data_IF_013504045098
#
_entry.id   IF_013504045098
#
_cell.length_a   1.000
_cell.length_b   1.000
_cell.length_c   1.000
_cell.angle_alpha   90.00
_cell.angle_beta   90.00
_cell.angle_gamma   90.00
#
_symmetry.space_group_name_H-M   'P 1'
#
loop_
_entity.id
_entity.type
_entity.pdbx_description
1 polymer ?
#
# COMPACT_ATOMS: atom_id res chain seq x y z
N UNK A 1 -24.77 10.34 6.91
CA UNK A 1 -25.56 8.69 7.44
C UNK A 1 -25.03 8.49 6.24
N UNK A 2 -24.52 7.51 6.14
CA UNK A 2 -23.88 6.41 5.26
C UNK A 2 -24.32 5.04 5.59
N UNK A 3 -24.77 4.12 4.50
CA UNK A 3 -25.65 2.86 4.47
C UNK A 3 -25.07 2.04 3.58
N UNK A 4 -25.04 0.88 3.62
CA UNK A 4 -24.94 -0.46 2.74
C UNK A 4 -25.80 -0.48 1.46
N UNK A 5 -26.79 0.79 1.30
CA UNK A 5 -27.67 0.86 -0.22
C UNK A 5 -26.35 1.83 -0.88
N UNK A 6 -25.75 2.89 0.23
CA UNK A 6 -25.19 3.91 -0.51
C UNK A 6 -24.10 3.54 -0.78
N UNK A 7 -23.82 2.51 -0.11
CA UNK A 7 -21.97 1.63 -1.00
C UNK A 7 -22.36 0.54 -1.98
N UNK A 8 -23.47 0.37 -1.65
CA UNK A 8 -24.04 -1.02 -2.90
C UNK A 8 -24.38 0.10 -4.14
N UNK A 9 -25.33 1.11 -4.26
CA UNK A 9 -25.48 2.18 -5.26
C UNK A 9 -24.15 2.71 -6.16
N UNK A 10 -23.25 2.67 -4.97
CA UNK A 10 -21.40 3.28 -5.61
C UNK A 10 -21.01 2.10 -6.57
N UNK A 11 -21.38 1.03 -6.25
CA UNK A 11 -20.91 -0.53 -6.95
C UNK A 11 -21.32 -0.47 -7.76
N UNK A 12 -22.47 -0.83 -8.03
CA UNK A 12 -23.69 -1.09 -9.14
C UNK A 12 -23.33 -0.14 -10.19
N UNK A 13 -23.44 1.29 -9.79
CA UNK A 13 -23.44 2.32 -10.78
C UNK A 13 -21.89 2.79 -11.58
N UNK A 14 -20.78 1.66 -11.44
CA UNK A 14 -19.59 1.85 -11.88
C UNK A 14 -19.90 1.13 -13.44
N UNK A 15 -19.36 2.55 -14.01
CA UNK A 15 -19.29 1.85 -15.59
C UNK A 15 -17.62 2.64 -16.06
N UNK A 16 -16.68 1.29 -16.95
CA UNK A 16 -15.48 1.86 -16.89
C UNK A 16 -15.25 3.00 -18.03
N UNK A 17 -16.51 3.87 -18.89
CA UNK A 17 -16.36 5.06 -19.89
C UNK A 17 -16.22 5.91 -18.83
N UNK A 18 -16.77 5.77 -17.44
CA UNK A 18 -16.75 6.96 -16.49
C UNK A 18 -15.31 7.50 -15.56
N UNK A 19 -14.72 6.28 -16.06
CA UNK A 19 -13.34 6.81 -15.37
C UNK A 19 -12.54 7.74 -15.89
N UNK A 20 -11.85 8.64 -14.97
CA UNK A 20 -10.72 9.57 -15.80
C UNK A 20 -9.51 8.72 -16.57
N UNK A 21 -8.89 9.08 -17.53
CA UNK A 21 -7.72 8.27 -18.39
C UNK A 21 -6.52 8.47 -17.26
N UNK A 22 -6.12 9.12 -16.14
CA UNK A 22 -5.53 9.39 -15.18
C UNK A 22 -5.79 8.18 -14.28
N UNK A 23 -7.08 7.92 -13.81
CA UNK A 23 -7.15 7.24 -13.04
C UNK A 23 -6.59 5.85 -13.52
N UNK A 24 -7.05 5.17 -14.67
CA UNK A 24 -7.29 4.22 -15.98
C UNK A 24 -5.82 3.63 -15.90
N UNK A 25 -4.71 4.66 -15.54
CA UNK A 25 -3.64 4.81 -16.15
C UNK A 25 -3.01 4.36 -14.63
N UNK A 26 -3.15 4.90 -13.45
CA UNK A 26 -2.87 4.71 -11.99
C UNK A 26 -3.37 3.41 -11.78
N UNK A 27 -4.51 2.98 -12.53
CA UNK A 27 -4.73 1.40 -12.30
C UNK A 27 -4.21 0.95 -12.86
N UNK A 28 -3.72 0.69 -14.52
CA UNK A 28 -2.60 -0.22 -14.72
C UNK A 28 -1.50 -0.27 -14.12
N UNK A 29 -0.97 0.90 -13.52
CA UNK A 29 0.38 1.04 -12.66
C UNK A 29 -0.35 0.18 -11.45
N UNK A 30 -1.09 0.15 -10.71
CA UNK A 30 -1.38 -0.91 -9.19
C UNK A 30 -1.19 -1.77 -9.67
N UNK A 31 -1.90 -2.62 -10.62
CA UNK A 31 -1.60 -3.55 -11.35
C UNK A 31 -0.78 -4.46 -11.45
N UNK A 32 0.49 -3.63 -12.46
CA UNK A 32 1.97 -3.79 -12.39
C UNK A 32 2.79 -4.36 -10.72
N UNK A 33 2.58 -3.03 -10.18
CA UNK A 33 2.74 -3.01 -8.44
C UNK A 33 2.41 -4.43 -8.30
N UNK A 34 1.30 -4.61 -7.85
CA UNK A 34 0.98 -5.57 -7.22
C UNK A 34 1.19 -6.97 -7.57
N UNK A 35 1.26 -7.11 -9.13
CA UNK A 35 1.73 -8.28 -9.64
C UNK A 35 3.36 -8.47 -9.03
N UNK A 36 3.79 -7.49 -9.51
CA UNK A 36 5.68 -7.64 -8.50
C UNK A 36 6.09 -7.93 -7.58
N UNK A 37 5.03 -7.93 -6.63
CA UNK A 37 5.28 -7.66 -5.49
C UNK A 37 4.76 -9.21 -4.90
N UNK A 38 3.63 -9.90 -5.55
CA UNK A 38 3.44 -11.51 -5.25
C UNK A 38 4.24 -12.34 -6.03
N UNK A 39 4.97 -11.94 -7.25
CA UNK A 39 6.20 -12.67 -7.81
C UNK A 39 6.87 -12.68 -6.49
N UNK A 40 7.75 -11.30 -6.36
CA UNK A 40 8.51 -11.43 -4.85
C UNK A 40 8.69 -12.80 -3.91
N UNK A 41 6.65 -13.06 -3.65
CA UNK A 41 6.94 -13.94 -2.07
C UNK A 41 7.49 -15.16 -2.96
N UNK A 42 7.63 -15.88 -3.88
CA UNK A 42 8.51 -16.72 -4.32
C UNK A 42 10.07 -16.91 -3.35
N UNK A 43 10.76 -16.22 -3.06
CA UNK A 43 11.37 -15.94 -2.66
C UNK A 43 11.68 -15.78 -0.63
N UNK A 44 10.86 -16.01 -0.33
CA UNK A 44 9.88 -15.80 1.09
C UNK A 44 9.77 -17.24 1.70
N UNK A 45 10.03 -17.78 2.48
CA UNK A 45 9.82 -19.14 3.12
C UNK A 45 8.51 -19.55 4.19
N UNK A 46 7.31 -20.23 3.61
CA UNK A 46 6.31 -20.08 4.75
C UNK A 46 5.27 -19.43 3.98
N UNK A 47 5.18 -18.98 3.07
CA UNK A 47 4.25 -18.37 2.07
C UNK A 47 2.87 -19.23 1.51
N UNK A 48 2.91 -20.52 2.48
CA UNK A 48 1.55 -21.77 2.17
C UNK A 48 0.89 -21.45 2.68
N UNK A 49 -0.17 -20.24 2.12
CA UNK A 49 -1.62 -20.06 2.70
C UNK A 49 -2.36 -20.93 1.51
N UNK A 50 -1.90 -22.23 1.19
CA UNK A 50 -2.59 -23.04 0.57
C UNK A 50 -3.43 -23.67 1.68
N UNK A 51 -4.44 -23.45 1.53
CA UNK A 51 -6.02 -23.93 2.01
C UNK A 51 -6.41 -24.80 0.94
N UNK A 52 -5.79 -25.57 0.44
CA UNK A 52 -6.55 -26.47 -0.39
C UNK A 52 -8.23 -26.69 0.54
N UNK A 53 -8.76 -25.64 0.57
CA UNK A 53 -10.31 -25.45 0.40
C UNK A 53 -10.51 -25.92 -0.75
N UNK A 54 -11.53 -27.49 -0.54
CA UNK A 54 -11.62 -28.51 -1.92
C UNK A 54 -12.91 -27.59 -2.49
N UNK A 55 -12.58 -27.05 -3.87
CA UNK A 55 -13.50 -26.64 -5.08
C UNK A 55 -13.11 -25.97 -5.67
N UNK A 56 -12.91 -25.94 -7.45
CA UNK A 56 -12.86 -25.23 -8.36
C UNK A 56 -11.08 -25.44 -8.72
N UNK A 57 -11.64 -24.93 -10.00
CA UNK A 57 -10.30 -25.00 -10.90
C UNK A 57 -10.59 -24.08 -12.41
N UNK A 58 -11.07 -22.46 -11.60
CA UNK A 58 -12.01 -21.67 -12.41
C UNK A 58 -11.30 -19.99 -12.22
N UNK A 59 -10.29 -20.00 -11.39
CA UNK A 59 -9.37 -18.83 -11.07
C UNK A 59 -7.57 -19.01 -10.97
N UNK A 60 -6.98 -18.23 -11.52
CA UNK A 60 -5.48 -18.59 -11.82
C UNK A 60 -4.78 -18.44 -10.46
N UNK A 61 -3.76 -19.22 -9.87
CA UNK A 61 -2.84 -18.73 -8.53
C UNK A 61 -1.48 -17.92 -9.12
N UNK A 62 -0.93 -17.06 -8.83
CA UNK A 62 -0.53 -16.02 -8.98
C UNK A 62 0.77 -16.49 -8.99
N UNK A 63 2.24 -17.03 -9.84
CA UNK A 63 3.36 -17.29 -9.28
C UNK A 63 3.66 -18.39 -8.90
N UNK A 64 2.52 -19.27 -9.88
CA UNK A 64 2.49 -21.08 -9.43
C UNK A 64 2.54 -21.79 -10.36
N UNK A 65 3.43 -21.72 -11.67
CA UNK A 65 3.33 -22.32 -12.73
C UNK A 65 1.98 -22.83 -13.49
N UNK A 66 1.10 -21.50 -13.37
CA UNK A 66 -0.02 -22.52 -13.64
C UNK A 66 -1.39 -22.85 -12.92
N UNK A 67 -0.92 -23.11 -11.82
CA UNK A 67 -1.84 -23.51 -11.04
C UNK A 67 -3.23 -23.00 -10.60
N UNK A 68 -4.54 -23.64 -10.34
CA UNK A 68 -5.63 -22.75 -10.24
C UNK A 68 -6.60 -23.39 -9.42
N UNK A 69 -7.61 -22.58 -8.64
CA UNK A 69 -8.59 -22.98 -7.74
C UNK A 69 -9.70 -22.12 -8.11
N UNK A 70 -10.56 -22.23 -7.19
CA UNK A 70 -11.86 -22.08 -6.75
C UNK A 70 -11.74 -19.93 -6.97
N UNK A 71 -12.52 -19.60 -7.03
CA UNK A 71 -12.47 -17.63 -6.67
C UNK A 71 -12.17 -17.15 -5.74
N UNK A 72 -12.60 -17.51 -4.59
CA UNK A 72 -12.15 -17.16 -3.11
C UNK A 72 -10.69 -17.37 -2.77
N UNK A 73 -10.34 -18.34 -2.85
CA UNK A 73 -8.96 -19.61 -3.12
C UNK A 73 -8.08 -18.91 -3.63
N UNK A 74 -8.73 -18.93 -4.88
CA UNK A 74 -7.47 -17.50 -5.51
C UNK A 74 -7.48 -16.77 -5.45
N UNK A 75 -7.96 -15.90 -4.96
CA UNK A 75 -8.21 -14.22 -4.20
C UNK A 75 -7.00 -14.39 -2.69
N UNK A 76 -7.22 -15.58 -2.23
CA UNK A 76 -6.62 -15.21 -0.72
C UNK A 76 -5.27 -15.80 -0.87
N UNK A 77 -4.87 -16.88 -2.05
CA UNK A 77 -3.66 -17.07 -2.26
C UNK A 77 -2.45 -16.17 -2.81
N UNK A 78 -3.44 -15.42 -3.62
CA UNK A 78 -2.89 -14.12 -4.57
C UNK A 78 -2.45 -12.99 -3.61
N UNK A 79 -3.55 -12.58 -2.67
CA UNK A 79 -3.37 -11.31 -1.69
C UNK A 79 -2.59 -12.02 -0.81
N UNK A 80 -2.13 -13.33 0.04
CA UNK A 80 -0.85 -13.42 0.93
C UNK A 80 0.21 -13.55 0.27
N UNK A 81 0.64 -13.61 -1.12
CA UNK A 81 1.49 -13.48 -2.05
C UNK A 81 2.02 -12.17 -2.43
N UNK A 82 1.33 -11.20 -2.30
CA UNK A 82 1.24 -10.02 -2.38
C UNK A 82 1.45 -9.03 -1.15
N UNK A 83 0.96 -9.64 0.02
CA UNK A 83 1.47 -8.96 0.59
C UNK A 83 2.74 -9.17 1.48
N UNK A 84 3.17 -10.64 1.09
CA UNK A 84 3.94 -11.25 1.97
C UNK A 84 5.66 -10.45 1.91
N UNK A 85 5.80 -9.80 0.71
CA UNK A 85 7.05 -9.46 0.53
C UNK A 85 7.33 -8.22 1.18
N UNK A 86 6.36 -6.99 1.47
CA UNK A 86 6.33 -5.74 1.79
C UNK A 86 6.61 -4.93 1.13
N UNK A 87 6.23 -5.58 -0.03
CA UNK A 87 6.77 -4.17 -1.61
C UNK A 87 5.44 -3.88 -2.28
N UNK A 88 4.10 -4.55 -2.00
CA UNK A 88 3.08 -3.04 -2.23
C UNK A 88 2.44 -2.28 -1.77
N UNK A 89 1.94 -1.35 -2.48
CA UNK A 89 1.42 0.15 -2.17
C UNK A 89 1.23 -0.24 -0.62
N UNK A 90 0.69 1.47 -0.42
CA UNK A 90 0.46 1.75 1.07
C UNK A 90 -0.48 2.83 0.69
N UNK A 91 -1.58 2.99 1.66
CA UNK A 91 -2.01 4.36 1.69
C UNK A 91 -2.10 4.83 3.19
N UNK A 92 -1.35 6.27 3.51
CA UNK A 92 -1.76 6.19 4.87
C UNK A 92 -2.43 6.99 5.73
N UNK A 93 -3.68 6.29 6.08
CA UNK A 93 -5.14 6.58 6.97
C UNK A 93 -4.37 7.48 8.44
N UNK A 94 -5.38 8.01 8.68
CA UNK A 94 -4.82 8.66 9.90
C UNK A 94 -4.53 8.16 11.24
N UNK A 95 -5.35 6.96 10.86
CA UNK A 95 -4.63 5.40 12.14
C UNK A 95 -3.79 4.82 11.60
N UNK A 96 -2.84 5.24 10.51
CA UNK A 96 -1.39 4.56 10.38
C UNK A 96 -1.64 3.77 8.93
N UNK A 97 -0.27 3.15 8.23
CA UNK A 97 -0.21 2.89 7.02
C UNK A 97 -1.47 1.65 6.75
N UNK A 98 -2.53 1.67 5.58
CA UNK A 98 -3.24 0.86 5.14
C UNK A 98 -2.81 0.11 3.88
N UNK A 99 -3.86 -0.59 3.19
CA UNK A 99 -2.99 -1.02 1.91
C UNK A 99 -4.38 -1.70 0.91
N UNK A 100 -4.63 -0.26 -0.09
CA UNK A 100 -5.64 -0.76 -0.67
C UNK A 100 -5.83 -1.84 -1.99
N UNK A 101 -4.43 -2.01 -2.13
CA UNK A 101 -4.04 -3.43 -3.29
C UNK A 101 -4.11 -4.77 -3.03
N UNK A 102 -4.56 -4.84 -1.43
CA UNK A 102 -4.73 -6.21 -1.25
C UNK A 102 -6.47 -6.64 -1.95
N UNK A 103 -7.06 -5.93 -2.30
CA UNK A 103 -8.29 -5.99 -2.90
C UNK A 103 -8.28 -6.60 -4.12
N UNK A 104 -6.98 -6.00 -5.25
CA UNK A 104 -6.44 -6.50 -6.30
C UNK A 104 -6.81 -7.83 -7.08
N UNK A 105 -6.36 -9.04 -6.18
CA UNK A 105 -5.98 -10.41 -6.20
C UNK A 105 -8.31 -10.73 -5.96
N UNK A 106 -8.69 -10.21 -5.73
CA UNK A 106 -10.18 -10.29 -5.53
C UNK A 106 -11.31 -10.23 -6.58
N UNK A 107 -10.71 -8.80 -7.36
CA UNK A 107 -10.96 -8.02 -8.62
C UNK A 107 -10.70 -9.26 -9.57
N UNK A 108 -9.60 -9.03 -9.51
CA UNK A 108 -9.08 -10.65 -10.88
C UNK A 108 -9.51 -11.98 -10.75
N UNK A 109 -9.79 -12.43 -9.55
CA UNK A 109 -10.50 -13.49 -9.67
C UNK A 109 -11.69 -13.82 -9.92
N UNK A 110 -12.38 -12.52 -9.06
CA UNK A 110 -13.82 -12.33 -9.80
C UNK A 110 -14.13 -11.98 -11.48
N UNK A 111 -12.94 -11.21 -11.76
CA UNK A 111 -13.08 -10.88 -13.34
C UNK A 111 -12.59 -11.64 -14.05
N UNK A 112 -12.02 -13.26 -13.63
CA UNK A 112 -11.63 -14.10 -14.23
C UNK A 112 -12.82 -15.47 -14.40
N UNK A 113 -13.29 -14.98 -13.65
CA UNK A 113 -14.28 -16.25 -13.03
C UNK A 113 -15.86 -15.67 -14.04
N UNK A 114 -16.33 -14.63 -13.82
CA UNK A 114 -17.26 -14.15 -14.69
C UNK A 114 -16.84 -13.82 -16.77
N UNK A 115 -15.74 -14.18 -16.76
CA UNK A 115 -15.30 -13.73 -18.24
C UNK A 115 -15.02 -12.10 -18.34
N UNK A 116 -14.96 -11.80 -17.72
CA UNK A 116 -15.12 -10.11 -17.66
C UNK A 116 -14.07 -9.51 -18.58
N UNK A 117 -14.37 -8.13 -19.55
CA UNK A 117 -13.15 -7.34 -19.96
C UNK A 117 -12.10 -6.55 -19.13
N UNK A 118 -11.26 -6.44 -19.88
CA UNK A 118 -10.26 -5.33 -19.66
C UNK A 118 -11.04 -4.19 -18.70
N UNK A 119 -11.62 -3.27 -19.18
CA UNK A 119 -12.17 -2.15 -18.98
C UNK A 119 -13.14 -2.42 -17.33
N UNK A 120 -13.43 -3.55 -17.38
CA UNK A 120 -14.58 -4.26 -16.35
C UNK A 120 -13.42 -3.73 -15.44
N UNK A 121 -12.60 -4.58 -15.38
CA UNK A 121 -11.41 -5.43 -14.01
C UNK A 121 -10.94 -3.79 -13.44
N UNK A 122 -10.68 -2.76 -14.78
CA UNK A 122 -10.00 -1.71 -14.23
C UNK A 122 -10.90 -0.72 -13.46
N UNK A 123 -12.17 -0.70 -13.92
CA UNK A 123 -13.36 -0.44 -12.67
C UNK A 123 -13.52 -0.49 -11.49
N UNK A 124 -13.33 -2.44 -11.39
CA UNK A 124 -13.60 -3.22 -10.32
C UNK A 124 -12.27 -2.78 -8.99
N UNK A 125 -10.96 -2.51 -9.53
CA UNK A 125 -9.85 -2.04 -9.00
C UNK A 125 -9.92 -0.48 -8.52
N UNK A 126 -10.30 0.33 -9.65
CA UNK A 126 -10.82 2.00 -8.94
C UNK A 126 -11.49 1.88 -7.82
N UNK A 127 -12.45 1.45 -7.89
CA UNK A 127 -13.24 1.35 -7.20
C UNK A 127 -13.38 0.75 -5.70
N UNK A 128 -12.46 -0.87 -5.81
CA UNK A 128 -12.02 -0.96 -4.76
C UNK A 128 -11.22 -0.15 -4.04
N UNK A 129 -9.67 0.81 -4.31
CA UNK A 129 -9.21 1.81 -3.93
C UNK A 129 -10.11 3.10 -3.53
N UNK A 130 -11.28 3.94 -4.28
CA UNK A 130 -12.01 4.32 -3.81
C UNK A 130 -12.56 4.22 -2.27
N UNK A 131 -13.46 3.08 -2.23
CA UNK A 131 -13.97 2.55 -0.90
C UNK A 131 -13.27 2.45 -0.21
N UNK A 132 -11.69 1.88 -0.12
CA UNK A 132 -10.71 1.54 0.91
C UNK A 132 -10.46 2.95 1.48
N UNK A 133 -9.81 3.86 0.56
CA UNK A 133 -9.54 5.26 0.73
C UNK A 133 -10.36 6.15 2.09
N UNK A 134 -11.42 5.95 1.10
CA UNK A 134 -13.00 6.55 2.16
C UNK A 134 -12.72 5.90 3.56
N UNK A 135 -12.97 4.89 3.39
CA UNK A 135 -13.26 3.63 4.65
C UNK A 135 -11.91 4.37 5.98
N UNK A 136 -10.81 4.17 5.41
CA UNK A 136 -9.61 4.10 5.46
C UNK A 136 -9.38 5.68 6.58
N UNK A 137 -10.07 6.75 6.11
CA UNK A 137 -9.39 7.88 6.22
C UNK A 137 -10.95 8.43 7.33
N UNK A 138 -12.00 8.05 7.10
CA UNK A 138 -13.47 8.39 7.78
C UNK A 138 -13.86 7.45 8.97
N UNK A 139 -13.09 5.61 9.02
CA UNK A 139 -13.57 5.10 9.86
C UNK A 139 -12.51 4.37 10.13
N UNK A 140 -11.55 5.15 10.87
CA UNK A 140 -10.15 4.25 11.63
C UNK A 140 -10.47 3.67 12.10
N UNK A 141 -10.05 2.06 11.33
CA UNK A 141 -9.70 0.61 12.32
C UNK A 141 -9.13 0.49 13.41
N UNK A 142 -8.49 1.04 13.82
CA UNK A 142 -7.31 0.83 14.60
C UNK A 142 -7.56 1.36 16.15
N UNK A 143 -8.29 2.48 16.39
CA UNK A 143 -8.95 3.24 17.31
C UNK A 143 -9.75 2.21 17.84
N UNK A 144 -10.36 1.08 17.14
CA UNK A 144 -11.19 0.43 17.57
C UNK A 144 -10.90 -1.12 17.64
N UNK A 145 -9.34 -1.03 17.51
CA UNK A 145 -8.79 -2.58 18.10
C UNK A 145 -8.92 -3.58 16.64
N UNK A 146 -9.23 -3.33 15.79
CA UNK A 146 -9.39 -3.67 14.25
C UNK A 146 -8.40 -3.40 13.78
N UNK A 147 -7.61 -4.17 12.61
CA UNK A 147 -6.61 -4.24 11.26
C UNK A 147 -7.19 -3.60 10.31
N UNK A 148 -6.23 -2.84 9.65
CA UNK A 148 -7.28 -2.33 7.88
C UNK A 148 -7.45 -3.21 7.33
N UNK A 149 -7.41 -5.14 7.16
CA UNK A 149 -8.00 -5.60 6.16
C UNK A 149 -9.32 -5.96 6.46
N UNK A 150 -9.77 -4.93 7.36
CA UNK A 150 -11.36 -5.28 7.99
C UNK A 150 -12.35 -4.18 6.67
N UNK A 151 -11.54 -3.29 6.50
CA UNK A 151 -11.57 -2.01 5.16
C UNK A 151 -11.13 -2.91 3.77
N UNK A 152 -10.21 -3.52 4.14
CA UNK A 152 -9.66 -4.28 3.27
C UNK A 152 -10.76 -5.44 2.51
N UNK A 153 -11.64 -5.64 2.99
CA UNK A 153 -12.94 -6.93 3.24
C UNK A 153 -13.54 -6.52 2.32
N UNK A 154 -14.47 -4.76 2.83
CA UNK A 154 -15.38 -4.08 2.30
C UNK A 154 -14.89 -3.72 0.37
N UNK A 155 -13.83 -3.55 0.69
CA UNK A 155 -13.19 -2.99 -0.60
C UNK A 155 -12.58 -4.30 -1.72
N UNK A 156 -12.16 -5.72 -1.11
CA UNK A 156 -12.06 -6.51 -2.03
C UNK A 156 -13.87 -7.37 -2.26
N UNK A 157 -14.56 -6.57 -1.44
CA UNK A 157 -16.28 -6.93 -2.22
C UNK A 157 -16.75 -6.28 -3.40
N UNK A 158 -16.65 -4.56 -2.85
CA UNK A 158 -17.05 -3.38 -4.24
C UNK A 158 -15.91 -3.79 -5.11
N UNK A 159 -14.87 -4.30 -5.47
CA UNK A 159 -14.13 -4.73 -6.82
C UNK A 159 -14.65 -6.12 -7.55
N UNK A 160 -14.81 -7.13 -6.33
CA UNK A 160 -15.45 -8.39 -6.59
C UNK A 160 -17.20 -7.92 -7.33
N UNK A 161 -17.51 -7.50 -6.87
CA UNK A 161 -19.15 -7.22 -7.12
C UNK A 161 -18.81 -6.10 -8.42
N UNK A 162 -18.25 -4.99 -8.73
CA UNK A 162 -17.85 -4.45 -9.92
C UNK A 162 -17.85 -5.86 -11.30
N UNK A 163 -16.79 -6.38 -10.95
CA UNK A 163 -16.19 -7.60 -11.79
C UNK A 163 -17.44 -8.87 -12.10
N UNK A 164 -18.18 -8.89 -10.69
CA UNK A 164 -19.34 -9.93 -11.32
C UNK A 164 -20.65 -9.10 -12.19
N UNK A 165 -20.61 -7.81 -12.22
CA UNK A 165 -21.95 -6.96 -12.41
C UNK A 165 -23.21 -6.89 -11.62
N UNK A 166 -22.57 -7.22 -10.91
CA UNK A 166 -23.59 -7.14 -10.11
C UNK A 166 -24.71 -5.93 -9.71
N UNK A 167 -26.02 -5.87 -10.01
CA UNK A 167 -26.71 -5.03 -9.66
C UNK A 167 -27.32 -4.21 -8.46
N UNK A 168 -27.68 -2.67 -8.09
CA UNK A 168 -27.57 -2.54 -6.97
C UNK A 168 -27.95 -3.35 -5.40
N UNK A 169 -29.10 -4.28 -5.37
CA UNK A 169 -29.47 -4.67 -4.30
C UNK A 169 -28.39 -5.97 -4.07
N UNK A 170 -28.39 -6.26 -5.27
CA UNK A 170 -26.90 -7.53 -5.04
C UNK A 170 -25.72 -7.20 -4.16
N UNK A 171 -25.16 -5.80 -4.97
CA UNK A 171 -24.41 -5.06 -4.19
C UNK A 171 -24.56 -4.85 -2.85
N UNK A 172 -25.76 -4.22 -2.66
CA UNK A 172 -25.83 -3.97 -1.13
C UNK A 172 -26.08 -5.17 -0.38
N UNK A 173 -26.11 -6.03 -0.99
CA UNK A 173 -26.39 -7.97 0.07
C UNK A 173 -25.17 -8.08 0.17
N UNK A 174 -24.02 -7.92 -1.02
CA UNK A 174 -22.78 -7.83 -0.23
C UNK A 174 -22.04 -7.73 -0.01
N UNK A 175 -21.79 -6.41 -0.12
CA UNK A 175 -20.98 -5.18 0.85
C UNK A 175 -21.91 -5.38 2.66
N UNK A 176 -23.23 -5.84 2.76
CA UNK A 176 -23.68 -6.28 3.97
C UNK A 176 -23.54 -7.38 4.67
N UNK A 177 -22.95 -8.25 3.65
CA UNK A 177 -22.48 -9.93 4.07
C UNK A 177 -20.95 -9.64 4.59
N UNK A 178 -20.17 -8.95 3.66
CA UNK A 178 -18.88 -8.79 4.15
C UNK A 178 -18.39 -8.17 5.20
N UNK A 179 -19.19 -7.08 5.68
CA UNK A 179 -19.14 -6.26 6.89
C UNK A 179 -19.10 -7.16 8.29
N UNK A 180 -19.98 -8.63 8.14
CA UNK A 180 -19.72 -9.36 9.53
C UNK A 180 -17.89 -9.96 9.45
N UNK A 181 -17.08 -9.43 8.58
CA UNK A 181 -15.59 -9.65 9.12
C UNK A 181 -14.89 -8.31 9.36
N UNK A 182 -14.36 -9.10 10.68
CA UNK A 182 -13.33 -7.96 10.99
C UNK A 182 -11.97 -8.70 11.36
N UNK A 183 -10.75 -8.05 11.26
CA UNK A 183 -9.52 -8.10 11.46
C UNK A 183 -9.10 -7.97 12.45
N UNK A 184 -8.25 -8.78 13.78
CA UNK A 184 -7.22 -8.12 14.27
C UNK A 184 -6.38 -7.41 14.36
N UNK A 185 -5.78 -6.03 14.72
CA UNK A 185 -4.76 -6.03 14.70
C UNK A 185 -3.18 -6.20 15.78
N UNK A 186 -3.38 -7.60 15.47
CA UNK A 186 -1.93 -8.25 16.23
C UNK A 186 -0.54 -7.96 15.99
N UNK A 187 -0.24 -8.65 14.95
CA UNK A 187 1.40 -8.17 14.58
C UNK A 187 1.79 -8.33 13.03
N UNK A 188 2.55 -7.46 12.82
CA UNK A 188 2.74 -7.43 11.13
C UNK A 188 3.10 -8.65 10.59
N UNK A 189 3.95 -9.44 11.22
CA UNK A 189 3.79 -11.45 10.24
C UNK A 189 2.70 -11.68 10.18
N UNK A 190 1.43 -11.53 10.65
CA UNK A 190 -0.11 -12.07 10.16
C UNK A 190 -0.90 -10.79 8.93
N UNK A 191 -0.03 -9.80 8.79
CA UNK A 191 -0.59 -9.08 7.50
C UNK A 191 -1.38 -9.96 6.38
N UNK A 192 0.10 -11.00 5.80
CA UNK A 192 -0.48 -11.77 4.92
C UNK A 192 -1.57 -12.46 5.04
N UNK A 193 -1.83 -13.12 5.96
CA UNK A 193 -2.77 -13.69 6.23
C UNK A 193 -4.06 -12.91 6.59
N UNK A 194 -3.98 -12.16 7.13
CA UNK A 194 -5.13 -11.06 7.46
C UNK A 194 -5.71 -10.43 5.60
N UNK A 195 -4.75 -10.40 5.00
CA UNK A 195 -4.86 -9.51 3.61
C UNK A 195 -6.02 -11.04 2.63
N UNK A 196 -4.93 -12.54 3.00
CA UNK A 196 -5.99 -13.17 2.29
C UNK A 196 -7.23 -13.48 2.60
N UNK A 197 -7.53 -13.91 4.42
CA UNK A 197 -8.87 -13.72 4.68
C UNK A 197 -9.99 -12.81 4.02
N UNK A 198 -9.22 -11.33 4.00
CA UNK A 198 -9.78 -10.18 3.63
C UNK A 198 -10.87 -10.68 2.01
N UNK A 199 -9.56 -10.68 1.10
CA UNK A 199 -10.33 -11.06 0.00
C UNK A 199 -10.71 -12.08 -0.68
N UNK A 200 -10.86 -13.17 0.38
CA UNK A 200 -11.33 -14.37 0.35
C UNK A 200 -12.81 -13.87 0.77
N UNK A 201 -13.25 -13.56 1.88
CA UNK A 201 -14.35 -13.07 2.32
C UNK A 201 -14.93 -12.19 1.63
N UNK A 202 -14.46 -11.42 0.82
CA UNK A 202 -15.01 -10.73 -0.32
C UNK A 202 -15.56 -11.01 -1.45
N UNK A 203 -15.21 -11.87 -2.05
CA UNK A 203 -15.12 -12.59 -3.06
C UNK A 203 -16.07 -13.72 -3.04
N UNK A 204 -16.27 -13.91 -1.43
CA UNK A 204 -17.17 -15.41 -0.93
C UNK A 204 -18.66 -14.16 -0.39
N UNK A 205 -18.47 -13.16 -0.49
CA UNK A 205 -19.53 -11.95 -0.07
C UNK A 205 -20.59 -11.88 -1.41
N UNK A 206 -19.61 -11.11 -2.28
CA UNK A 206 -20.28 -11.05 -3.92
C UNK A 206 -20.80 -12.33 -4.53
N UNK A 207 -19.99 -13.31 -4.54
CA UNK A 207 -20.83 -14.93 -4.96
C UNK A 207 -21.95 -15.25 -4.28
N UNK A 208 -22.19 -14.81 -2.74
CA UNK A 208 -23.21 -15.22 -1.98
C UNK A 208 -24.71 -14.28 -2.60
N UNK A 209 -24.36 -13.16 -2.89
CA UNK A 209 -25.43 -11.59 -3.12
C UNK A 209 -25.41 -12.45 -4.52
N UNK A 210 -24.89 -12.55 -5.27
CA UNK A 210 -25.26 -12.96 -6.77
C UNK A 210 -25.93 -14.44 -6.89
N UNK A 211 -25.96 -15.15 -6.06
CA UNK A 211 -27.25 -16.39 -5.81
C UNK A 211 -28.10 -16.11 -5.06
N UNK A 212 -27.97 -14.92 -4.81
CA UNK A 212 -29.60 -14.04 -3.65
C UNK A 212 -29.37 -14.51 -2.65
N UNK A 213 -28.44 -14.51 -1.87
CA UNK A 213 -28.20 -14.38 -0.47
C UNK A 213 -28.25 -13.45 0.04
N UNK A 214 -29.66 -12.64 0.63
CA UNK A 214 -29.73 -11.59 1.52
C UNK A 214 -28.69 -11.22 2.82
N UNK A 215 -28.26 -9.41 2.36
CA UNK A 215 -27.98 -9.26 3.53
C UNK A 215 -28.15 -8.69 4.52
N UNK A 216 -27.44 -8.04 6.00
CA UNK A 216 -28.22 -7.84 7.36
C UNK A 216 -28.15 -6.46 6.79
N UNK A 217 -29.52 -5.41 7.27
CA UNK A 217 -29.99 -3.95 6.76
C UNK A 217 -29.62 -2.98 7.97
N UNK A 218 -29.18 -3.58 9.11
CA UNK A 218 -28.50 -2.36 9.78
C UNK A 218 -26.81 -2.40 10.74
N UNK A 219 -26.16 -3.03 8.93
CA UNK A 219 -24.70 -2.90 9.57
C UNK A 219 -24.40 -1.83 10.04
N UNK A 220 -24.18 -0.57 9.62
CA UNK A 220 -23.44 0.39 9.74
C UNK A 220 -23.56 0.89 11.46
N UNK A 221 -24.74 1.14 11.72
CA UNK A 221 -25.27 1.48 12.94
C UNK A 221 -24.72 0.54 14.27
N UNK A 222 -24.35 -0.47 14.14
CA UNK A 222 -24.56 -1.90 15.03
C UNK A 222 -22.45 -2.54 14.56
N UNK A 223 -21.83 -2.10 13.70
CA UNK A 223 -20.57 -2.44 13.51
C UNK A 223 -19.95 -1.80 14.33
N UNK A 224 -18.53 -2.22 15.24
CA UNK A 224 -17.87 -1.41 15.83
C UNK A 224 -17.10 -0.24 15.20
N UNK A 225 -16.34 -0.94 14.17
CA UNK A 225 -15.47 0.15 12.84
C UNK A 225 -16.70 1.34 12.45
N UNK A 226 -17.84 0.58 11.22
CA UNK A 226 -18.77 1.62 10.35
C UNK A 226 -19.23 1.81 10.92
N UNK A 227 -19.54 2.23 11.90
CA UNK A 227 -20.74 3.27 13.39
C UNK A 227 -20.32 4.32 13.06
N UNK A 228 -18.84 4.60 12.74
CA UNK A 228 -18.55 6.04 12.74
C UNK A 228 -19.26 6.14 11.71
N UNK A 229 -19.41 6.08 10.65
CA UNK A 229 -20.09 6.40 9.34
C UNK A 229 -21.63 6.54 8.93
N UNK A 230 -21.94 5.62 10.39
CA UNK A 230 -23.84 6.32 10.84
C UNK A 230 -24.12 7.25 11.38
N UNK A 231 -22.87 8.05 12.32
CA UNK A 231 -23.01 9.09 13.08
C UNK A 231 -23.90 10.43 11.97
N UNK A 232 -24.26 11.67 12.85
CA UNK A 232 -24.48 12.69 13.06
C UNK A 232 -23.47 13.85 12.91
N UNK A 233 -23.09 14.78 12.18
CA UNK A 233 -21.60 15.39 12.14
C UNK A 233 -21.75 16.70 13.39
N UNK A 234 -23.24 16.74 13.09
CA UNK A 234 -24.29 17.55 14.12
C UNK A 234 -24.31 16.89 15.70
N UNK A 235 -23.93 15.65 15.88
CA UNK A 235 -23.97 14.67 17.25
C UNK A 235 -22.50 15.09 17.81
N UNK A 236 -22.24 15.72 18.90
CA UNK A 236 -20.95 15.51 19.60
C UNK A 236 -20.82 14.44 19.95
N UNK A 237 -19.59 13.57 19.95
CA UNK A 237 -19.13 12.31 21.16
C UNK A 237 -19.46 13.03 22.55
N UNK A 238 -20.27 11.77 23.05
CA UNK A 238 -20.58 12.13 24.46
C UNK A 238 -19.13 12.55 25.06
N UNK A 239 -18.97 13.07 26.00
CA UNK A 239 -18.14 13.65 27.23
C UNK A 239 -17.14 11.91 27.86
N UNK A 240 -15.59 11.98 27.61
CA UNK A 240 -15.17 10.82 28.32
C UNK A 240 -13.67 11.02 27.91
N UNK A 241 -12.88 12.44 28.66
CA UNK A 241 -11.79 11.52 28.96
C UNK A 241 -10.92 13.44 29.07
N UNK A 242 -11.01 14.08 30.42
CA UNK A 242 -10.52 15.09 30.77
C UNK A 242 -8.97 14.55 30.73
N UNK A 243 -8.01 15.81 30.25
CA UNK A 243 -6.90 16.12 30.56
C UNK A 243 -5.35 15.71 29.76
N UNK A 244 -5.16 16.32 28.86
CA UNK A 244 -4.06 17.30 29.26
C UNK A 244 -3.74 18.35 28.29
N UNK A 245 -4.27 19.57 28.65
CA UNK A 245 -3.53 20.88 27.17
C UNK A 245 -1.66 20.99 28.08
N UNK A 246 -1.41 20.75 26.99
CA UNK A 246 0.25 21.37 26.85
C UNK A 246 0.47 23.08 25.85
N UNK A 247 0.80 24.08 27.07
CA UNK A 247 0.88 25.37 26.40
C UNK A 247 2.25 25.65 25.07
N UNK A 248 2.28 25.97 24.42
CA UNK A 248 3.10 26.29 23.24
C UNK A 248 3.99 27.37 23.61
N UNK A 249 5.05 27.11 23.66
CA UNK A 249 6.16 28.33 24.02
C UNK A 249 6.94 28.35 22.73
N UNK A 250 6.65 29.67 22.07
CA UNK A 250 7.64 30.21 20.87
C UNK A 250 9.04 29.55 21.19
N UNK A 251 9.68 29.60 19.72
CA UNK A 251 11.18 29.98 19.60
C UNK A 251 11.53 29.37 18.01
N UNK A 252 11.98 29.82 17.07
CA UNK A 252 12.50 30.54 15.49
C UNK A 252 12.55 29.45 15.07
N UNK A 253 11.79 29.77 14.03
CA UNK A 253 11.97 29.02 12.43
C UNK A 253 13.04 29.68 11.74
N UNK A 254 13.94 28.53 10.96
CA UNK A 254 14.49 28.62 10.05
C UNK A 254 13.47 28.25 8.60
N UNK A 255 13.42 29.05 7.56
CA UNK A 255 12.15 29.01 6.36
C UNK A 255 13.29 28.68 5.65
N UNK A 256 13.26 27.65 5.04
CA UNK A 256 14.04 27.14 3.61
C UNK A 256 12.48 27.44 2.77
N UNK A 257 12.35 28.10 1.68
CA UNK A 257 10.83 27.84 0.56
C UNK A 257 11.50 27.00 -0.09
N UNK A 258 10.35 26.27 0.11
CA UNK A 258 10.08 25.04 -0.85
C UNK A 258 9.22 25.47 -2.23
N UNK A 259 9.89 25.73 -3.17
CA UNK A 259 8.91 26.20 -4.26
C UNK A 259 8.47 24.42 -5.23
N UNK A 260 7.46 24.03 -4.90
CA UNK A 260 6.97 22.94 -5.38
C UNK A 260 5.71 22.85 -6.74
N UNK A 261 5.82 23.28 -7.37
CA UNK A 261 4.41 23.67 -8.47
C UNK A 261 4.39 22.67 -8.69
N UNK A 262 2.86 22.41 -8.35
CA UNK A 262 2.06 21.51 -7.85
C UNK A 262 0.73 21.33 -7.56
N UNK A 263 -0.04 22.14 -7.33
CA UNK A 263 -1.52 22.08 -7.10
C UNK A 263 -2.44 21.04 -7.93
N UNK A 264 -2.22 19.85 -6.42
CA UNK A 264 -3.38 19.09 -6.15
C UNK A 264 -3.45 18.88 -4.77
N UNK A 265 -4.29 20.86 -4.46
CA UNK A 265 -5.32 20.41 -3.40
C UNK A 265 -6.34 19.04 -3.45
N UNK A 266 -6.47 17.73 -3.06
CA UNK A 266 -7.63 17.23 -2.73
C UNK A 266 -7.81 18.32 -1.97
N UNK A 267 -9.38 19.55 -1.61
CA UNK A 267 -9.68 19.67 -0.47
C UNK A 267 -10.21 18.21 0.12
N UNK A 268 -10.28 17.34 0.84
CA UNK A 268 -10.92 16.78 1.48
C UNK A 268 -12.21 17.09 2.39
N UNK A 269 -12.98 17.32 1.25
CA UNK A 269 -14.10 17.90 2.11
C UNK A 269 -14.27 16.55 3.50
N UNK A 270 -14.96 17.67 4.69
CA UNK A 270 -14.92 16.80 6.73
C UNK A 270 -15.82 15.64 6.49
N UNK A 271 -16.49 15.09 5.26
CA UNK A 271 -17.19 13.52 5.76
C UNK A 271 -16.87 13.07 4.39
N UNK A 272 -17.31 11.34 4.89
CA UNK A 272 -17.31 10.47 3.77
C UNK A 272 -18.17 10.61 2.52
N UNK A 273 -17.29 10.79 1.58
CA UNK A 273 -17.98 10.89 0.10
C UNK A 273 -17.40 9.77 -0.89
N UNK A 274 -18.10 9.18 -1.69
CA UNK A 274 -17.51 7.87 -2.90
C UNK A 274 -17.74 8.94 -4.14
N UNK A 275 -16.21 9.22 -4.38
CA UNK A 275 -16.05 9.79 -5.77
C UNK A 275 -16.30 8.71 -6.95
N UNK A 276 -17.20 9.31 -7.69
CA UNK A 276 -17.97 8.61 -9.17
C UNK A 276 -16.31 8.37 -9.99
N UNK A 277 -15.34 9.50 -9.89
CA UNK A 277 -14.13 9.15 -10.74
C UNK A 277 -12.98 8.37 -10.13
N UNK A 278 -13.64 7.97 -8.84
CA UNK A 278 -12.42 6.79 -8.07
C UNK A 278 -10.69 7.22 -8.22
N UNK A 279 -10.76 8.71 -7.20
CA UNK A 279 -9.44 9.46 -7.67
C UNK A 279 -8.38 8.76 -6.03
N UNK A 280 -8.70 8.23 -5.32
CA UNK A 280 -8.33 7.87 -4.22
C UNK A 280 -7.31 6.45 -4.84
N UNK A 281 -6.98 6.01 -5.99
CA UNK A 281 -5.85 5.24 -6.79
C UNK A 281 -4.76 6.02 -6.78
N UNK A 282 -4.86 7.44 -6.80
CA UNK A 282 -3.66 8.56 -6.62
C UNK A 282 -3.01 8.70 -5.43
N UNK A 283 -3.93 8.36 -3.87
CA UNK A 283 -3.27 8.83 -2.79
C UNK A 283 -2.57 7.22 -2.41
N UNK A 284 -2.51 6.23 -3.23
CA UNK A 284 -1.89 5.39 -2.66
C UNK A 284 0.02 5.46 -3.13
N UNK A 285 0.56 5.19 -2.24
CA UNK A 285 2.41 5.38 -2.13
C UNK A 285 2.56 4.24 -2.58
N UNK A 286 3.83 4.68 -3.75
CA UNK A 286 4.16 3.03 -4.05
C UNK A 286 6.13 2.72 -3.26
N UNK A 287 6.16 1.91 -2.66
CA UNK A 287 7.27 1.98 -2.14
C UNK A 287 8.54 1.36 -3.33
N UNK A 288 9.48 2.05 -3.25
CA UNK A 288 10.65 1.89 -4.44
C UNK A 288 11.20 0.99 -3.79
N UNK A 289 11.92 0.86 -2.87
CA UNK A 289 12.84 -0.12 -2.26
C UNK A 289 12.50 -0.89 -1.18
N UNK A 290 13.22 -2.19 -0.52
CA UNK A 290 12.47 -3.55 0.04
C UNK A 290 12.95 -2.78 1.52
N UNK A 291 12.70 -1.77 2.23
CA UNK A 291 13.13 -1.39 3.23
C UNK A 291 11.73 -0.76 3.81
N UNK A 292 11.43 -0.13 5.69
CA UNK A 292 10.19 0.13 5.65
C UNK A 292 10.28 1.25 5.24
N UNK A 293 8.51 1.72 5.32
CA UNK A 293 8.57 3.11 5.07
C UNK A 293 8.43 4.05 5.14
N UNK A 294 8.81 4.40 6.36
CA UNK A 294 9.72 5.33 6.99
C UNK A 294 11.14 5.40 6.54
N UNK A 295 11.75 4.67 6.16
CA UNK A 295 13.42 4.77 5.19
C UNK A 295 13.37 5.16 4.30
N UNK A 296 11.74 5.01 3.17
CA UNK A 296 11.91 5.49 1.52
C UNK A 296 12.68 6.83 1.21
N UNK A 297 12.22 8.09 2.16
CA UNK A 297 12.98 9.48 1.96
C UNK A 297 14.23 9.37 2.05
N UNK A 298 15.08 8.79 2.92
CA UNK A 298 16.28 8.63 3.70
C UNK A 298 16.78 7.46 2.61
N UNK A 299 16.81 6.53 1.83
CA UNK A 299 17.17 6.11 0.97
C UNK A 299 17.18 6.84 -0.23
N UNK A 300 16.21 7.60 -0.51
CA UNK A 300 16.13 8.08 -1.67
C UNK A 300 17.35 9.14 -1.73
N UNK A 301 17.04 10.02 -0.39
CA UNK A 301 18.21 11.18 -0.07
C UNK A 301 19.70 10.55 -0.23
N UNK A 302 19.83 9.46 -0.09
CA UNK A 302 20.99 9.06 0.40
C UNK A 302 21.82 8.93 -1.29
N UNK A 303 21.12 8.06 -1.95
CA UNK A 303 21.59 7.66 -3.13
C UNK A 303 21.38 9.17 -3.85
N UNK A 304 20.80 9.46 -4.07
CA UNK A 304 20.59 11.21 -4.82
C UNK A 304 22.16 11.50 -4.11
N UNK A 305 22.39 11.96 -2.84
CA UNK A 305 23.18 12.48 -2.63
C UNK A 305 24.98 11.66 -2.96
N UNK A 306 24.99 10.43 -3.25
CA UNK A 306 26.09 9.61 -3.02
C UNK A 306 26.00 10.11 -4.91
N UNK A 307 25.40 9.50 -5.83
CA UNK A 307 25.65 10.21 -6.99
C UNK A 307 25.87 11.65 -7.32
N UNK A 308 25.38 12.39 -6.91
CA UNK A 308 25.52 14.56 -7.36
C UNK A 308 26.84 14.69 -6.88
N UNK A 309 27.25 14.05 -5.81
CA UNK A 309 28.61 14.13 -5.13
C UNK A 309 29.51 13.60 -5.20
N UNK A 310 29.41 11.89 -6.17
CA UNK A 310 30.21 11.36 -6.36
C UNK A 310 31.29 11.04 -5.17
N UNK A 311 30.54 10.64 -4.27
CA UNK A 311 31.14 9.78 -3.07
C UNK A 311 31.24 8.79 -3.16
N UNK A 312 32.99 8.26 -2.66
CA UNK A 312 33.32 7.08 -2.09
C UNK A 312 32.43 6.50 -0.98
N UNK A 313 31.51 5.46 -0.61
CA UNK A 313 31.76 4.79 0.68
C UNK A 313 32.96 5.05 1.25
N UNK A 314 33.72 4.76 1.37
CA UNK A 314 35.06 4.60 1.91
C UNK A 314 35.86 6.00 2.49
N UNK A 315 35.22 6.67 2.21
CA UNK A 315 35.98 8.17 2.37
C UNK A 315 34.68 9.12 3.59
N UNK A 316 33.74 8.11 3.88
CA UNK A 316 31.91 8.61 4.72
C UNK A 316 32.68 8.54 6.22
N UNK A 317 33.13 9.31 6.91
CA UNK A 317 33.48 9.73 8.32
C UNK A 317 32.01 9.55 9.43
N UNK A 318 30.61 9.82 8.94
CA UNK A 318 29.58 10.17 9.71
C UNK A 318 28.25 10.69 8.70
N UNK A 319 27.70 10.10 8.99
CA UNK A 319 25.75 10.22 8.18
C UNK A 319 25.14 10.73 9.47
N UNK A 320 24.29 12.05 9.25
CA UNK A 320 23.16 12.32 10.01
C UNK A 320 22.41 12.30 9.17
N UNK A 321 21.04 11.36 9.78
CA UNK A 321 19.45 11.54 9.40
C UNK A 321 18.66 12.24 10.20
N UNK A 322 18.27 13.21 9.33
CA UNK A 322 16.76 13.77 10.19
C UNK A 322 15.60 13.40 9.65
N UNK A 323 14.83 13.09 10.51
CA UNK A 323 13.07 12.39 9.88
C UNK A 323 12.34 13.25 10.97
N UNK A 324 11.14 12.55 10.27
CA UNK A 324 9.78 12.57 11.21
C UNK A 324 10.11 11.32 12.10
N UNK A 325 8.79 11.21 13.01
CA UNK A 325 8.51 10.20 13.80
C UNK A 325 8.49 8.87 13.57
N UNK A 326 9.54 8.64 12.43
CA UNK A 326 10.12 6.81 11.86
C UNK A 326 9.94 5.97 13.01
N UNK A 327 9.38 6.10 14.22
CA UNK A 327 9.66 5.04 15.08
C UNK A 327 8.11 4.55 14.91
N UNK A 328 6.82 5.57 14.89
CA UNK A 328 5.12 5.44 14.29
C UNK A 328 5.52 4.36 13.59
N UNK A 329 6.19 4.17 12.35
CA UNK A 329 6.05 3.62 11.20
C UNK A 329 6.85 2.54 11.33
N UNK A 330 7.23 1.73 12.47
CA UNK A 330 7.81 0.43 12.46
C UNK A 330 9.40 0.84 12.18
N UNK A 331 10.22 1.53 12.02
CA UNK A 331 11.77 1.84 11.72
C UNK A 331 12.89 2.13 12.45
N UNK A 332 13.09 0.87 12.81
CA UNK A 332 14.25 0.98 14.47
C UNK A 332 15.48 1.84 13.67
N UNK A 333 15.79 2.72 14.65
CA UNK A 333 17.03 3.97 14.13
C UNK A 333 18.03 3.49 14.83
N UNK A 334 18.69 2.78 15.57
CA UNK A 334 19.63 2.52 16.21
C UNK A 334 20.51 1.02 15.93
N UNK A 335 19.62 0.08 15.13
CA UNK A 335 20.53 -1.00 15.29
C UNK A 335 21.72 -1.52 13.80
N UNK A 336 22.31 -2.10 13.90
CA UNK A 336 23.29 -2.75 12.92
C UNK A 336 22.66 -3.65 13.02
N UNK A 337 22.36 -4.46 11.61
CA UNK A 337 21.64 -5.22 11.63
C UNK A 337 22.03 -6.79 11.73
N UNK A 338 21.54 -7.75 12.26
CA UNK A 338 22.58 -9.64 12.78
C UNK A 338 22.02 -10.45 11.35
N UNK A 339 20.53 -9.85 10.81
CA UNK A 339 20.23 -10.84 9.88
C UNK A 339 19.62 -10.39 9.12
N UNK A 340 18.73 -10.75 8.01
CA UNK A 340 18.14 -10.53 6.84
C UNK A 340 16.96 -9.29 7.02
N UNK A 341 16.25 -10.29 8.68
CA UNK A 341 15.25 -9.78 8.56
C UNK A 341 14.98 -8.04 9.27
N UNK A 342 16.07 -8.33 10.36
CA UNK A 342 16.65 -6.97 11.22
C UNK A 342 16.89 -6.14 10.10
N UNK A 343 17.68 -5.95 8.87
CA UNK A 343 18.47 -5.56 7.79
C UNK A 343 17.52 -5.02 6.87
N UNK A 344 16.08 -5.62 6.72
CA UNK A 344 14.85 -5.02 6.45
C UNK A 344 14.00 -3.84 6.77
N UNK A 345 14.13 -3.69 8.09
CA UNK A 345 13.98 -2.41 9.10
C UNK A 345 14.80 -1.93 9.59
N UNK A 346 16.08 -1.77 9.37
CA UNK A 346 16.83 -0.86 9.60
C UNK A 346 17.18 0.16 8.83
N UNK A 347 16.62 1.21 9.22
CA UNK A 347 17.07 2.45 8.61
C UNK A 347 18.75 3.07 8.40
N UNK A 348 19.33 2.66 9.34
CA UNK A 348 20.78 3.23 9.38
C UNK A 348 21.56 2.16 8.09
N UNK A 349 21.14 0.89 7.84
CA UNK A 349 21.94 -0.03 6.72
C UNK A 349 20.89 -0.36 5.88
N UNK A 350 20.08 0.83 5.64
CA UNK A 350 19.33 1.20 4.08
C UNK A 350 20.12 2.28 3.44
N UNK A 351 20.18 3.21 4.57
CA UNK A 351 21.32 4.36 4.49
C UNK A 351 22.52 4.22 3.73
N UNK A 352 22.95 3.18 4.23
CA UNK A 352 24.41 2.90 4.15
C UNK A 352 24.91 1.73 3.34
N UNK A 353 23.20 0.85 2.75
CA UNK A 353 23.77 0.48 1.01
C UNK A 353 23.12 1.27 -0.25
N UNK A 354 22.13 2.82 0.67
CA UNK A 354 21.94 3.97 -0.79
C UNK A 354 23.49 4.79 -0.57
N UNK A 355 24.29 4.79 -0.07
CA UNK A 355 25.55 5.73 0.01
C UNK A 355 26.63 4.49 -1.00
N UNK A 356 26.79 3.46 -0.76
CA UNK A 356 27.53 1.97 -1.55
C UNK A 356 27.02 2.12 -2.80
N UNK A 357 25.55 1.76 -3.21
CA UNK A 357 25.16 1.13 -4.33
C UNK A 357 24.22 1.89 -4.63
N UNK A 358 24.17 2.56 -4.25
CA UNK A 358 22.50 3.73 -4.85
C UNK A 358 21.49 2.90 -5.03
N UNK A 359 20.88 2.05 -4.15
CA UNK A 359 19.95 1.16 -4.04
C UNK A 359 19.79 0.23 -3.04
N UNK A 360 18.48 0.12 -2.69
CA UNK A 360 18.05 -0.71 -1.57
C UNK A 360 17.36 -1.76 -1.96
N UNK A 361 17.40 -3.06 -1.96
CA UNK A 361 16.34 -4.03 -2.07
C UNK A 361 17.03 -5.64 -2.08
N UNK A 362 16.65 -6.88 -2.76
CA UNK A 362 16.58 -7.89 -2.02
C UNK A 362 18.14 -8.10 -2.17
N UNK A 363 18.87 -7.79 -3.17
CA UNK A 363 20.36 -8.05 -2.83
C UNK A 363 20.96 -7.89 -1.14
N UNK A 364 20.83 -6.70 -1.09
CA UNK A 364 20.99 -6.26 0.24
C UNK A 364 20.66 -7.11 1.05
N UNK A 365 19.66 -8.06 1.41
CA UNK A 365 18.84 -8.39 2.29
C UNK A 365 19.37 -10.11 2.03
N UNK A 366 20.58 -10.45 1.94
CA UNK A 366 21.09 -11.58 1.86
C UNK A 366 22.24 -11.76 3.37
N UNK A 367 22.38 -13.26 3.72
CA UNK A 367 23.65 -13.37 4.65
C UNK A 367 24.81 -12.70 4.61
N UNK A 368 25.31 -12.87 3.21
CA UNK A 368 26.55 -12.05 2.99
C UNK A 368 26.56 -11.02 3.35
N UNK A 369 25.64 -10.05 2.49
CA UNK A 369 25.54 -8.49 2.45
C UNK A 369 25.23 -7.92 3.86
N UNK A 370 24.77 -8.26 4.58
CA UNK A 370 24.32 -8.03 6.11
C UNK A 370 25.99 -8.35 6.75
N UNK A 371 26.59 -9.37 6.71
CA UNK A 371 27.74 -9.79 7.14
C UNK A 371 29.09 -8.86 6.46
N UNK A 372 28.84 -8.45 5.87
CA UNK A 372 30.05 -7.26 4.72
C UNK A 372 30.31 -6.17 5.84
N UNK A 373 31.55 -6.16 6.13
CA UNK A 373 32.34 -4.83 7.47
C UNK A 373 32.06 -3.77 7.09
N UNK A 374 32.47 -3.41 5.51
CA UNK A 374 32.46 -2.10 5.17
C UNK A 374 30.89 -1.43 5.00
N UNK A 375 29.73 -2.30 4.89
CA UNK A 375 28.03 -2.05 5.16
C UNK A 375 28.43 -1.34 6.37
N UNK A 376 28.39 -2.97 7.46
CA UNK A 376 28.52 -2.66 9.04
C UNK A 376 28.95 -1.21 9.04
N UNK A 377 30.22 -0.97 8.56
CA UNK A 377 31.10 0.37 9.48
C UNK A 377 29.97 1.20 9.33
N UNK A 378 30.10 1.25 7.60
CA UNK A 378 28.93 2.42 7.48
C UNK A 378 27.24 2.76 8.09
N UNK A 379 27.27 1.54 8.35
CA UNK A 379 25.88 1.90 8.90
C UNK A 379 26.04 2.17 10.37
N UNK A 380 26.44 2.01 10.72
CA UNK A 380 27.08 2.26 12.44
C UNK A 380 27.84 3.75 12.89
N UNK A 381 28.16 4.05 11.57
CA UNK A 381 28.20 5.50 11.27
C UNK A 381 27.02 6.69 11.10
N UNK A 382 25.88 5.91 10.59
CA UNK A 382 24.66 6.51 10.62
C UNK A 382 23.85 6.77 11.90
N UNK A 383 23.65 8.40 11.77
CA UNK A 383 22.66 8.75 13.49
C UNK A 383 21.36 8.87 12.69
N UNK A 384 20.51 8.58 13.19
CA UNK A 384 18.84 8.99 13.01
C UNK A 384 18.52 9.80 14.12
N UNK A 385 17.98 10.98 13.86
CA UNK A 385 17.45 11.80 15.02
C UNK A 385 15.91 12.21 14.16
N UNK A 386 14.72 11.94 15.19
CA UNK A 386 13.74 12.76 14.89
C UNK A 386 14.02 14.32 14.84
N UNK A 387 13.32 15.03 14.13
CA UNK A 387 12.99 16.75 14.00
C UNK A 387 11.37 17.10 14.09
N UNK A 388 10.96 17.62 15.06
CA UNK A 388 9.78 18.56 15.04
C UNK A 388 9.09 18.93 13.74
N UNK A 389 10.05 19.62 12.90
CA UNK A 389 9.21 20.42 12.13
C UNK A 389 9.46 19.60 10.94
N UNK A 390 10.14 18.59 10.34
CA UNK A 390 9.85 17.39 9.73
C UNK A 390 8.33 16.56 10.03
N UNK A 391 8.35 16.08 11.44
CA UNK A 391 7.22 15.48 11.90
C UNK A 391 6.10 16.59 11.11
N UNK A 392 5.66 17.74 11.89
CA UNK A 392 4.61 18.77 11.62
C UNK A 392 4.61 18.18 9.58
N UNK A 393 5.39 18.06 8.68
CA UNK A 393 5.32 18.08 7.15
C UNK A 393 5.08 16.68 7.23
N UNK A 394 5.34 15.47 8.36
CA UNK A 394 4.68 14.73 7.69
C UNK A 394 3.46 14.46 8.29
N UNK A 395 3.18 14.98 9.23
CA UNK A 395 1.44 14.98 9.54
C UNK A 395 0.19 15.98 8.44
N UNK A 396 1.12 17.07 7.93
CA UNK A 396 0.90 17.54 6.71
C UNK A 396 0.43 16.41 5.09
N UNK A 397 0.89 15.93 5.37
CA UNK A 397 1.21 14.34 4.24
C UNK A 397 2.11 14.51 3.29
N UNK A 398 3.38 14.89 3.56
CA UNK A 398 4.42 14.70 2.84
C UNK A 398 5.50 13.46 3.57
N UNK A 399 6.61 13.28 3.23
CA UNK A 399 7.21 12.19 3.80
C UNK A 399 8.52 13.06 3.68
N UNK A 400 9.25 13.86 4.56
CA UNK A 400 10.79 14.47 4.31
C UNK A 400 11.83 13.88 5.09
N UNK A 401 12.59 13.76 4.58
CA UNK A 401 13.94 13.58 4.99
C UNK A 401 15.51 14.17 4.63
N UNK A 402 16.08 14.77 5.62
CA UNK A 402 17.09 15.42 5.33
C UNK A 402 18.61 14.61 6.24
N UNK A 403 19.69 14.81 5.01
CA UNK A 403 20.77 14.13 5.33
C UNK A 403 22.16 14.61 5.01
N UNK A 404 22.97 14.77 6.29
CA UNK A 404 24.45 15.05 5.92
C UNK A 404 25.55 14.00 6.06
N UNK A 405 26.02 14.25 4.87
CA UNK A 405 27.61 13.28 4.90
C UNK A 405 28.43 14.23 5.50
N UNK A 406 29.61 13.72 6.24
CA UNK A 406 30.47 14.11 6.54
C UNK A 406 31.83 13.56 5.61
N UNK A 407 32.41 13.68 5.30
CA UNK A 407 33.87 13.25 4.66
C UNK A 407 35.05 12.98 5.45
N UNK A 408 36.08 12.10 5.33
CA UNK A 408 37.26 12.05 6.55
C UNK A 408 38.55 13.43 6.25
N UNK A 409 37.90 14.05 5.36
CA UNK A 409 38.62 15.39 5.15
C UNK A 409 38.05 16.68 4.97
N UNK A 410 36.96 15.91 6.19
CA UNK A 410 35.84 17.36 6.89
C UNK A 410 34.81 18.20 5.77
N UNK A 411 34.72 17.86 4.64
CA UNK A 411 33.88 18.16 3.74
C UNK A 411 32.69 17.64 4.16
N UNK A 412 31.38 18.25 4.26
CA UNK A 412 29.95 18.25 4.83
C UNK A 412 29.01 18.07 3.38
N UNK A 413 28.39 17.23 3.03
CA UNK A 413 27.15 17.29 1.63
C UNK A 413 26.31 17.12 2.28
N UNK A 414 24.83 17.98 2.03
CA UNK A 414 23.62 17.50 2.54
C UNK A 414 23.01 17.28 1.47
N UNK A 415 21.58 16.53 1.80
CA UNK A 415 20.49 16.09 0.68
C UNK A 415 19.16 16.72 1.64
N UNK A 416 18.16 17.28 1.09
CA UNK A 416 16.54 17.22 1.31
C UNK A 416 16.19 16.06 0.44
N UNK A 417 14.94 15.51 0.74
CA UNK A 417 13.54 14.89 0.35
C UNK A 417 12.93 15.39 0.79
N UNK A 418 11.56 15.71 0.20
CA UNK A 418 10.31 16.34 0.84
C UNK A 418 9.35 15.12 0.40
N UNK A 419 9.39 14.48 -0.53
CA UNK A 419 8.33 13.18 -1.25
C UNK A 419 9.91 12.25 -1.72
N UNK A 420 9.56 10.63 -1.54
CA UNK A 420 10.75 10.23 -2.12
C UNK A 420 9.78 9.70 -3.95
N UNK A 421 10.33 9.21 -4.88
CA UNK A 421 9.94 8.58 -6.06
C UNK A 421 9.20 7.03 -5.54
N UNK A 422 7.58 7.41 -5.77
CA UNK A 422 6.89 6.55 -5.60
C UNK A 422 5.71 6.93 -4.11
N UNK A 423 5.96 8.39 -4.07
CA UNK A 423 4.55 9.49 -2.97
C UNK A 423 4.09 9.89 -4.00
N UNK A 424 2.46 10.15 -3.41
CA UNK A 424 1.42 10.39 -4.50
C UNK A 424 1.48 11.82 -5.01
N UNK A 425 2.47 12.72 -4.61
CA UNK A 425 2.99 14.12 -5.18
C UNK A 425 4.20 13.53 -6.25
N UNK A 426 4.73 12.19 -5.95
CA UNK A 426 5.73 11.98 -6.91
C UNK A 426 5.50 10.60 -7.89
N UNK A 427 4.43 10.17 -8.40
CA UNK A 427 4.11 8.85 -8.77
C UNK A 427 5.27 8.40 -9.14
N UNK A 428 5.93 6.77 -9.35
CA UNK A 428 6.46 6.54 -10.29
C UNK A 428 5.57 6.48 -11.96
N UNK A 429 6.82 6.89 -12.65
CA UNK A 429 6.38 6.28 -14.03
C UNK A 429 6.63 4.78 -14.47
N UNK A 430 5.83 4.52 -15.53
CA UNK A 430 6.10 2.97 -16.12
C UNK A 430 7.51 2.66 -16.33
N UNK A 431 8.21 3.52 -16.55
CA UNK A 431 10.28 2.89 -16.45
C UNK A 431 10.41 2.88 -15.17
N UNK A 432 10.07 3.67 -13.73
CA UNK A 432 10.86 3.45 -12.85
C UNK A 432 9.79 2.65 -12.17
N UNK A 433 8.68 2.37 -12.49
CA UNK A 433 7.82 0.78 -11.82
C UNK A 433 8.31 -0.38 -12.13
N UNK A 434 8.39 -0.82 -13.88
CA UNK A 434 9.21 -1.72 -14.71
C UNK A 434 10.32 -1.63 -13.85
N UNK A 435 11.46 -0.74 -13.80
CA UNK A 435 12.43 -1.08 -12.70
C UNK A 435 12.36 -1.43 -11.67
N UNK A 436 11.44 -1.02 -10.34
CA UNK A 436 11.24 -1.86 -9.18
C UNK A 436 10.57 -3.05 -9.28
N UNK A 437 9.78 -4.03 -10.41
CA UNK A 437 9.35 -5.22 -10.44
C UNK A 437 10.50 -5.94 -10.91
N UNK A 438 11.09 -5.74 -11.58
CA UNK A 438 12.27 -6.18 -12.41
C UNK A 438 13.51 -6.55 -11.17
N UNK A 439 13.68 -5.70 -10.59
CA UNK A 439 14.58 -5.88 -9.08
C UNK A 439 13.88 -6.46 -7.93
N UNK A 440 12.62 -7.10 -8.11
CA UNK A 440 11.67 -7.86 -7.12
C UNK A 440 11.64 -9.36 -7.78
N UNK A 441 11.76 -9.59 -8.96
CA UNK A 441 11.59 -10.76 -10.17
C UNK A 441 12.85 -10.71 -11.01
N UNK A 442 12.72 -10.64 -12.52
CA UNK A 442 13.57 -10.18 -13.01
C UNK A 442 13.07 -9.54 -14.25
N UNK A 443 14.23 -9.00 -15.35
CA UNK A 443 13.83 -7.85 -16.37
C UNK A 443 12.76 -8.44 -17.38
N UNK A 444 13.21 -9.99 -17.89
CA UNK A 444 12.07 -10.79 -18.69
C UNK A 444 10.79 -10.39 -18.30
N UNK A 445 10.24 -11.10 -17.20
CA UNK A 445 9.22 -11.10 -16.07
C UNK A 445 8.23 -9.68 -16.37
N UNK A 446 9.27 -8.55 -15.70
CA UNK A 446 9.32 -7.20 -15.41
C UNK A 446 7.98 -6.59 -17.25
N UNK A 447 8.94 -6.99 -17.92
CA UNK A 447 8.64 -6.48 -19.23
C UNK A 447 7.55 -6.75 -19.62
N UNK A 448 7.25 -8.33 -19.49
CA UNK A 448 5.84 -9.27 -19.75
C UNK A 448 4.45 -8.66 -18.84
N UNK A 449 4.68 -8.32 -17.58
CA UNK A 449 3.93 -7.62 -16.75
C UNK A 449 3.67 -6.53 -17.14
N UNK A 450 4.52 -5.87 -17.60
CA UNK A 450 4.32 -4.32 -17.63
C UNK A 450 3.19 -4.94 -18.73
N UNK A 451 3.71 -5.36 -20.37
CA UNK A 451 2.82 -5.39 -21.39
C UNK A 451 1.29 -5.75 -21.06
N UNK A 452 1.35 -6.81 -20.47
CA UNK A 452 -0.08 -7.24 -20.07
C UNK A 452 -0.92 -6.03 -19.09
N UNK A 453 -0.19 -5.38 -18.55
CA UNK A 453 -1.06 -4.28 -17.64
C UNK A 453 -1.46 -3.20 -18.35
N UNK A 454 -0.19 -2.72 -19.40
CA UNK A 454 -0.88 -1.76 -20.36
C UNK A 454 -1.52 -2.12 -21.16
N UNK A 455 -1.99 -2.91 -22.08
CA UNK A 455 -3.06 -3.56 -22.63
C UNK A 455 -4.51 -4.01 -21.90
N UNK A 456 -4.18 -3.95 -20.43
CA UNK A 456 -5.30 -4.47 -19.60
C UNK A 456 -6.70 -3.60 -19.83
N UNK A 457 -6.69 -2.75 -20.22
CA UNK A 457 -7.95 -1.84 -20.67
C UNK A 457 -8.49 -2.61 -21.97
N UNK A 458 -7.87 -2.80 -23.29
CA UNK A 458 -8.61 -3.52 -24.47
C UNK A 458 -8.35 -4.80 -24.69
N UNK A 459 -7.69 -5.19 -23.75
CA UNK A 459 -7.66 -6.69 -23.52
C UNK A 459 -8.08 -7.56 -22.50
N UNK A 460 -7.98 -8.96 -23.18
CA UNK A 460 -8.76 -10.07 -22.03
C UNK A 460 -8.32 -10.11 -20.66
N UNK A 461 -8.99 -10.25 -19.92
CA UNK A 461 -8.42 -10.59 -18.23
C UNK A 461 -7.75 -11.99 -18.33
N UNK A 462 -7.94 -12.51 -19.52
CA UNK A 462 -7.28 -13.76 -19.81
C UNK A 462 -5.94 -13.99 -19.94
N UNK A 463 -5.18 -12.83 -20.58
CA UNK A 463 -3.97 -12.53 -21.20
C UNK A 463 -3.16 -11.52 -20.35
N UNK A 464 -3.84 -11.00 -18.77
CA UNK A 464 -3.57 -10.76 -17.78
C UNK A 464 -2.85 -11.67 -17.09
N UNK A 465 -3.94 -12.64 -17.15
CA UNK A 465 -3.88 -13.53 -15.90
C UNK A 465 -2.61 -14.85 -16.29
N UNK A 466 -2.79 -15.22 -17.83
CA UNK A 466 -1.40 -15.63 -18.18
C UNK A 466 -0.55 -15.29 -18.19
N UNK A 467 -0.08 -14.23 -17.78
CA UNK A 467 1.12 -13.15 -17.62
C UNK A 467 1.62 -13.42 -16.08
N UNK A 468 0.37 -13.52 -14.83
CA UNK A 468 0.57 -13.51 -13.39
C UNK A 468 0.83 -14.73 -13.44
N UNK A 469 0.30 -16.31 -14.18
CA UNK A 469 0.39 -17.73 -13.95
C UNK A 469 2.01 -18.22 -13.80
#
# INVERSE_FOLDING_TARGET
>A
MTTAADLGAFVADRSPEDLPPAVVDATKRRLLDAAGAAFAADALPGISAATDAAGGDACTRWASDGARAGPASAAAENAARLRASGAADVFLAPDGPSHPSDAIPACVAAAEYADADGATLLAAVAAAYELHGELAWHAPAREHGFGPATHGALSATAGAAVALGLDSEEATNAIALAADHTSLDADATHRPVASANAASAGVTAALRAANGTPGPRRVFGEHPVLSALAADPDDDPVESAEGAACEFADEEEVACEFEGDGEHDHDHDDGFALDSACERVHDALTPRYAGPLAAQPAIAAAADLAERAALDPADVERVTVQTFDAPALDAPTSAVPETPTDAARSLPYAVACALTDRAFGPAHLTGESVADPELRDLADAVTVTEDPGLTAQFDAGLMPAVIAVESADGGVQHSTVGAYPGHPTQPMDWEALTAKVGALTDAERAAALREACEDAEDGAVADLVAALA
#
